data_IF_647775265259
#
_entry.id   IF_647775265259
#
_cell.length_a   1.000
_cell.length_b   1.000
_cell.length_c   1.000
_cell.angle_alpha   90.00
_cell.angle_beta   90.00
_cell.angle_gamma   90.00
#
_symmetry.space_group_name_H-M   'P 1'
#
loop_
_entity.id
_entity.type
_entity.pdbx_description
1 polymer ?
#
# COMPACT_ATOMS: atom_id res chain seq x y z
N UNK A 1 20.69 45.29 -29.02
CA UNK A 1 21.85 46.35 -28.17
C UNK A 1 21.71 45.76 -26.89
N UNK A 2 22.84 45.31 -26.25
CA UNK A 2 23.25 45.10 -24.65
C UNK A 2 22.65 43.37 -24.26
N UNK A 3 23.28 42.51 -24.19
CA UNK A 3 24.40 42.14 -23.65
C UNK A 3 24.69 41.96 -22.23
N UNK A 4 24.58 41.26 -21.50
CA UNK A 4 25.66 40.56 -20.51
C UNK A 4 24.77 39.78 -19.45
N UNK A 5 25.17 38.63 -18.59
CA UNK A 5 26.60 37.90 -19.09
C UNK A 5 26.23 36.83 -17.67
N UNK A 6 26.28 35.69 -17.78
CA UNK A 6 27.14 34.63 -17.40
C UNK A 6 27.96 34.82 -16.09
N UNK A 7 27.64 34.26 -15.01
CA UNK A 7 28.18 33.92 -13.69
C UNK A 7 27.77 32.44 -13.43
N UNK A 8 29.06 31.63 -14.22
CA UNK A 8 29.91 30.26 -13.49
C UNK A 8 30.40 30.80 -11.82
N UNK A 9 29.88 29.52 -11.25
CA UNK A 9 30.78 29.22 -9.89
C UNK A 9 31.11 27.63 -9.54
N UNK A 10 32.37 27.38 -9.92
CA UNK A 10 32.63 25.94 -9.37
C UNK A 10 33.29 25.99 -8.46
N UNK A 11 33.15 24.93 -7.64
CA UNK A 11 34.09 25.45 -6.20
C UNK A 11 34.22 23.70 -5.90
N UNK A 12 35.64 23.33 -6.14
CA UNK A 12 35.86 21.96 -5.55
C UNK A 12 36.74 22.22 -4.16
N UNK A 13 37.37 20.94 -3.90
CA UNK A 13 38.00 20.67 -2.70
C UNK A 13 37.33 19.75 -1.94
N UNK A 14 38.00 18.92 -1.58
CA UNK A 14 39.56 18.30 -1.52
C UNK A 14 38.64 16.83 0.11
N UNK A 15 39.40 15.77 -0.62
CA UNK A 15 39.21 15.01 0.06
C UNK A 15 40.68 15.13 1.72
N UNK A 16 40.32 14.30 2.49
CA UNK A 16 41.40 13.92 3.58
C UNK A 16 41.21 12.72 3.77
N UNK A 17 42.22 11.61 3.77
CA UNK A 17 42.34 10.33 4.35
C UNK A 17 43.61 10.65 5.57
N UNK A 18 43.03 9.79 6.02
CA UNK A 18 43.98 9.49 7.89
C UNK A 18 43.98 8.55 8.13
N UNK A 19 44.70 7.43 7.86
CA UNK A 19 45.13 5.77 8.52
C UNK A 19 45.63 6.42 9.38
N UNK A 20 45.60 5.48 10.38
CA UNK A 20 46.36 5.51 11.98
C UNK A 20 46.18 4.15 12.36
N UNK A 21 47.26 2.97 12.00
CA UNK A 21 47.41 2.14 12.19
C UNK A 21 47.94 1.98 13.72
N UNK A 22 47.99 0.50 14.20
CA UNK A 22 48.50 -0.47 15.82
C UNK A 22 48.02 -0.70 16.51
N UNK A 23 47.92 -2.00 16.89
CA UNK A 23 48.38 -3.01 17.59
C UNK A 23 48.59 -2.78 19.00
N UNK A 24 48.63 -3.86 19.41
CA UNK A 24 48.66 -4.17 21.37
C UNK A 24 47.92 -5.09 21.71
N UNK A 25 48.76 -6.15 21.86
CA UNK A 25 48.35 -7.93 22.54
C UNK A 25 48.70 -7.89 23.93
N UNK A 26 47.75 -8.50 24.50
CA UNK A 26 48.14 -8.55 25.86
C UNK A 26 47.14 -9.62 26.84
N UNK A 27 47.68 -10.90 26.64
CA UNK A 27 47.47 -12.55 27.50
C UNK A 27 47.27 -11.91 29.21
N UNK A 28 46.66 -12.60 29.84
CA UNK A 28 46.92 -13.43 31.04
C UNK A 28 45.78 -13.76 31.39
N UNK A 29 45.86 -15.24 31.60
CA UNK A 29 44.89 -16.14 32.42
C UNK A 29 45.07 -16.01 34.13
N UNK A 30 44.01 -16.05 34.68
CA UNK A 30 44.28 -16.90 35.92
C UNK A 30 42.46 -17.54 36.68
N UNK A 31 43.01 -18.92 36.76
CA UNK A 31 41.79 -19.39 37.53
C UNK A 31 41.43 -18.83 39.42
N UNK A 32 40.33 -19.43 39.71
CA UNK A 32 40.50 -19.59 41.03
C UNK A 32 39.10 -20.41 40.71
N UNK A 33 38.71 -21.58 41.67
CA UNK A 33 38.34 -22.41 42.12
C UNK A 33 37.34 -21.91 42.92
N UNK A 34 36.22 -22.83 42.97
CA UNK A 34 34.63 -23.21 43.99
C UNK A 34 35.40 -23.55 45.48
N UNK A 35 34.12 -23.43 46.55
CA UNK A 35 33.55 -24.43 47.10
C UNK A 35 32.23 -24.96 47.03
N UNK A 36 31.81 -26.35 46.79
CA UNK A 36 30.88 -26.58 47.55
C UNK A 36 30.70 -26.28 49.04
N UNK A 37 29.11 -26.27 48.99
CA UNK A 37 28.12 -26.72 50.51
C UNK A 37 27.02 -27.42 50.06
N UNK A 38 26.44 -28.44 50.27
CA UNK A 38 25.17 -29.01 50.04
C UNK A 38 24.10 -28.70 51.24
N UNK A 39 23.32 -29.38 50.86
CA UNK A 39 22.08 -29.97 51.42
C UNK A 39 21.07 -29.04 52.34
N UNK A 40 19.50 -28.83 52.47
CA UNK A 40 18.50 -30.25 52.53
C UNK A 40 17.63 -29.66 52.09
N UNK A 41 16.47 -31.04 51.74
CA UNK A 41 15.00 -31.01 51.45
C UNK A 41 13.92 -30.70 52.22
N UNK A 42 13.15 -30.21 51.52
CA UNK A 42 11.78 -29.81 52.29
C UNK A 42 10.54 -29.91 51.71
N UNK A 43 9.70 -31.23 51.47
CA UNK A 43 8.56 -31.49 50.93
C UNK A 43 7.80 -30.42 51.31
N UNK A 44 7.03 -29.76 50.20
CA UNK A 44 5.15 -29.88 50.35
C UNK A 44 4.37 -28.84 49.89
N UNK A 45 3.51 -30.00 48.73
CA UNK A 45 1.89 -29.30 48.37
C UNK A 45 1.57 -28.02 47.66
N UNK A 46 0.79 -29.25 46.26
CA UNK A 46 0.70 -28.07 45.39
C UNK A 46 -0.41 -26.89 45.35
N UNK A 47 -0.57 -26.35 44.54
CA UNK A 47 -1.60 -25.67 43.85
C UNK A 47 -1.78 -25.66 42.22
N UNK A 48 -2.65 -25.75 41.59
CA UNK A 48 -3.38 -25.53 40.50
C UNK A 48 -2.64 -24.31 39.87
N UNK A 49 -1.79 -24.75 39.07
CA UNK A 49 -1.13 -23.02 38.20
C UNK A 49 -2.12 -23.56 36.92
N UNK A 50 -2.93 -22.40 36.87
CA UNK A 50 -3.81 -21.99 35.73
C UNK A 50 -2.87 -21.60 34.25
N UNK A 51 -3.77 -22.46 32.85
CA UNK A 51 -3.12 -22.62 32.02
C UNK A 51 -3.85 -20.95 31.51
N UNK A 52 -3.00 -20.31 31.25
CA UNK A 52 -3.31 -18.81 30.87
C UNK A 52 -2.16 -18.10 30.39
N UNK A 53 -0.55 -18.51 29.96
CA UNK A 53 0.44 -18.02 29.67
C UNK A 53 0.93 -17.94 28.69
N UNK A 54 0.81 -19.07 27.76
CA UNK A 54 1.17 -19.80 26.35
C UNK A 54 1.52 -18.45 25.06
N UNK A 55 0.29 -17.60 25.57
CA UNK A 55 0.43 -16.58 23.92
C UNK A 55 0.90 -15.29 24.23
N UNK A 56 1.53 -15.02 25.15
CA UNK A 56 2.37 -13.96 24.97
C UNK A 56 3.79 -13.85 24.68
N UNK A 57 4.37 -14.69 25.02
CA UNK A 57 6.05 -14.94 24.95
C UNK A 57 6.42 -15.66 23.59
N UNK A 58 5.09 -16.13 22.90
CA UNK A 58 5.96 -16.16 21.45
C UNK A 58 5.52 -14.73 20.66
N UNK A 59 5.54 -13.81 20.82
CA UNK A 59 5.48 -12.34 20.38
C UNK A 59 6.32 -11.38 20.41
N UNK A 60 7.24 -12.08 21.19
CA UNK A 60 8.12 -11.07 22.22
C UNK A 60 9.35 -11.60 21.15
N UNK A 61 9.58 -12.48 20.41
CA UNK A 61 10.87 -13.19 19.85
C UNK A 61 10.42 -13.39 18.36
N UNK A 62 9.72 -12.45 17.80
CA UNK A 62 9.93 -12.48 16.25
C UNK A 62 11.00 -11.64 15.94
N UNK A 63 11.57 -11.87 14.48
CA UNK A 63 12.81 -11.61 13.84
C UNK A 63 13.01 -11.90 12.70
N UNK A 64 13.42 -10.94 11.80
CA UNK A 64 13.86 -11.14 10.61
C UNK A 64 13.34 -10.11 9.31
N UNK A 65 12.92 -10.41 8.11
CA UNK A 65 12.43 -9.32 7.51
C UNK A 65 11.45 -10.20 6.66
N UNK A 66 10.03 -9.01 6.31
CA UNK A 66 9.02 -9.27 5.00
C UNK A 66 9.22 -8.56 3.84
N UNK A 67 8.92 -8.73 2.75
CA UNK A 67 8.87 -8.09 1.74
C UNK A 67 7.84 -7.99 1.62
N UNK A 68 7.09 -7.26 0.79
CA UNK A 68 6.31 -6.64 -0.29
C UNK A 68 6.36 -5.73 -1.60
N UNK A 69 5.53 -6.01 -2.36
CA UNK A 69 5.45 -5.60 -3.37
C UNK A 69 4.47 -5.52 -4.19
N UNK A 70 3.62 -4.48 -4.70
CA UNK A 70 2.79 -4.31 -5.65
C UNK A 70 1.91 -2.79 -5.80
N UNK A 71 0.70 -3.30 -5.39
CA UNK A 71 0.09 -1.52 -5.68
C UNK A 71 0.83 -0.39 -5.43
N UNK A 72 0.56 0.49 -5.96
CA UNK A 72 0.85 1.56 -5.90
C UNK A 72 -0.49 2.58 -4.77
N UNK A 73 -1.67 2.36 -4.84
CA UNK A 73 -2.82 2.58 -4.41
C UNK A 73 -2.65 2.27 -2.59
N UNK A 74 -1.86 1.00 -2.29
CA UNK A 74 -1.71 0.80 -0.98
C UNK A 74 -0.61 0.71 -0.64
N UNK A 75 0.36 1.97 -0.90
CA UNK A 75 1.58 2.67 -0.52
C UNK A 75 1.07 3.03 0.97
N UNK A 76 0.30 3.92 1.37
CA UNK A 76 0.03 4.83 2.24
C UNK A 76 -0.70 3.39 3.30
N UNK A 77 -1.15 2.75 3.19
CA UNK A 77 -1.35 1.18 3.86
C UNK A 77 -0.62 0.17 4.35
N UNK A 78 -0.12 0.31 3.09
CA UNK A 78 1.36 -0.48 4.08
C UNK A 78 2.62 0.07 4.15
N UNK A 79 2.88 1.44 4.27
CA UNK A 79 3.63 1.92 4.64
C UNK A 79 3.40 2.13 6.32
N UNK A 80 2.08 2.35 6.66
CA UNK A 80 1.07 2.90 8.20
C UNK A 80 1.46 1.46 8.50
N UNK A 81 0.84 0.22 8.14
CA UNK A 81 1.01 -0.79 8.59
C UNK A 81 2.37 -1.74 9.01
N UNK A 82 3.87 -1.75 7.66
CA UNK A 82 5.12 -1.30 8.15
C UNK A 82 5.16 -1.26 9.63
N UNK A 83 5.13 0.63 9.90
CA UNK A 83 5.72 0.95 10.70
C UNK A 83 5.00 0.97 11.78
N UNK A 84 4.15 0.21 12.19
CA UNK A 84 3.45 0.16 13.10
C UNK A 84 3.82 -1.22 13.84
N UNK A 85 3.92 -2.46 12.87
CA UNK A 85 4.28 -3.17 12.86
C UNK A 85 5.65 -3.86 13.71
N UNK A 86 6.72 -2.63 12.72
CA UNK A 86 8.16 -2.57 12.96
C UNK A 86 8.18 -2.20 14.67
N UNK A 87 7.36 -1.19 14.61
CA UNK A 87 7.17 -0.44 16.47
C UNK A 87 7.09 -1.49 17.36
N UNK A 88 5.87 -2.56 17.06
CA UNK A 88 5.70 -3.75 17.84
C UNK A 88 6.66 -4.91 18.28
N UNK A 89 7.47 -4.34 17.01
CA UNK A 89 8.43 -5.69 16.35
C UNK A 89 9.71 -5.35 16.52
N UNK A 90 10.69 -4.47 17.18
CA UNK A 90 11.44 -4.32 16.83
C UNK A 90 12.83 -4.64 16.28
N UNK A 91 12.79 -6.05 16.16
CA UNK A 91 13.37 -7.26 15.79
C UNK A 91 13.35 -7.82 14.09
N UNK A 92 12.14 -6.90 13.86
CA UNK A 92 11.45 -7.31 12.41
C UNK A 92 12.06 -5.98 11.33
N UNK A 93 11.96 -6.23 10.18
CA UNK A 93 12.24 -5.55 8.83
C UNK A 93 11.05 -5.37 8.26
N UNK A 94 10.19 -4.72 7.72
CA UNK A 94 9.12 -4.66 6.69
C UNK A 94 9.74 -3.68 5.57
N UNK A 95 10.30 -4.54 4.18
CA UNK A 95 10.11 -3.46 3.01
C UNK A 95 8.93 -3.48 1.95
N UNK A 96 8.97 -2.47 1.71
CA UNK A 96 7.70 -2.45 0.85
C UNK A 96 8.16 -1.84 -0.92
N UNK A 97 7.60 -2.24 -1.79
CA UNK A 97 8.13 -1.54 -2.64
C UNK A 97 6.41 -1.24 -4.13
N UNK A 98 6.26 -0.20 -4.74
CA UNK A 98 5.28 -0.03 -5.15
C UNK A 98 5.34 0.31 -6.86
N UNK A 99 5.33 -0.63 -7.24
CA UNK A 99 5.48 -1.14 -8.44
C UNK A 99 4.11 -1.47 -9.62
N UNK A 100 2.59 -1.75 -8.96
CA UNK A 100 1.62 -1.93 -9.63
C UNK A 100 1.07 -3.47 -9.14
N UNK A 101 -0.09 -3.77 -9.62
CA UNK A 101 -0.64 -4.89 -8.24
C UNK A 101 -0.08 -6.58 -9.34
N UNK A 102 -0.02 -6.35 -10.38
CA UNK A 102 0.70 -7.06 -11.24
C UNK A 102 1.85 -7.70 -11.30
N UNK A 103 3.08 -6.45 -11.27
CA UNK A 103 4.16 -6.89 -10.56
C UNK A 103 4.23 -7.58 -8.95
N UNK A 104 3.11 -7.25 -8.17
CA UNK A 104 3.16 -7.52 -6.61
C UNK A 104 2.68 -9.43 -6.74
N UNK A 105 1.31 -9.28 -7.55
CA UNK A 105 1.23 -10.61 -8.09
C UNK A 105 2.22 -11.55 -8.40
N UNK A 106 3.31 -11.28 -9.22
CA UNK A 106 4.32 -11.88 -10.06
C UNK A 106 5.35 -12.14 -9.05
N UNK A 107 6.01 -11.15 -8.24
CA UNK A 107 6.71 -11.45 -7.26
C UNK A 107 6.21 -12.64 -6.13
N UNK A 108 5.45 -12.58 -6.18
CA UNK A 108 5.02 -13.64 -4.99
C UNK A 108 4.69 -14.82 -5.87
N UNK A 109 4.23 -14.85 -6.85
CA UNK A 109 4.26 -16.44 -7.99
C UNK A 109 5.39 -16.75 -8.17
N UNK A 110 6.64 -16.22 -8.30
CA UNK A 110 7.83 -16.28 -8.42
C UNK A 110 8.87 -16.91 -7.03
N UNK A 111 8.18 -16.35 -5.86
CA UNK A 111 8.80 -16.48 -4.86
C UNK A 111 9.88 -14.99 -4.62
N UNK A 112 10.01 -14.24 -5.18
CA UNK A 112 10.60 -13.28 -5.10
C UNK A 112 10.53 -11.93 -4.00
N UNK A 113 9.40 -11.93 -3.41
CA UNK A 113 8.53 -11.20 -2.51
C UNK A 113 7.56 -12.17 -1.54
N UNK A 114 7.75 -11.97 -0.20
CA UNK A 114 6.42 -12.95 0.92
C UNK A 114 4.98 -12.40 0.30
N UNK A 115 4.76 -10.97 -0.03
CA UNK A 115 3.31 -10.25 0.00
C UNK A 115 3.48 -9.94 -1.52
N UNK A 116 2.49 -9.96 -2.20
CA UNK A 116 1.54 -9.46 -3.00
C UNK A 116 0.87 -8.52 -2.89
N UNK A 117 1.30 -6.90 -2.91
CA UNK A 117 -0.28 -5.91 -2.61
C UNK A 117 -0.90 -6.00 -3.84
N UNK A 118 -2.14 -6.14 -3.93
CA UNK A 118 -3.09 -5.88 -5.04
C UNK A 118 -3.81 -4.85 -4.95
N UNK A 119 -4.85 -4.58 -5.70
CA UNK A 119 -6.19 -3.78 -5.58
C UNK A 119 -6.95 -3.62 -6.67
N UNK A 120 -6.89 -4.75 -6.69
CA UNK A 120 -8.27 -5.84 -7.27
C UNK A 120 -8.40 -7.20 -6.87
N UNK A 121 -9.05 -7.58 -7.00
CA UNK A 121 -9.11 -9.19 -7.03
C UNK A 121 -7.96 -9.96 -7.82
N UNK A 122 -7.65 -11.21 -7.29
CA UNK A 122 -7.06 -12.28 -7.84
C UNK A 122 -7.36 -12.27 -9.39
N UNK A 123 -6.99 -12.57 -10.41
CA UNK A 123 -7.88 -13.38 -11.72
C UNK A 123 -7.59 -14.62 -11.41
N UNK A 124 -8.35 -15.75 -11.85
CA UNK A 124 -8.15 -17.07 -11.71
C UNK A 124 -7.15 -18.05 -12.22
N UNK A 125 -6.42 -17.10 -13.34
CA UNK A 125 -5.33 -17.77 -13.69
C UNK A 125 -3.60 -17.38 -12.54
N UNK A 126 -4.21 -16.32 -11.51
CA UNK A 126 -3.28 -16.31 -10.68
C UNK A 126 -3.47 -17.39 -9.78
N UNK A 127 -4.50 -17.09 -9.19
CA UNK A 127 -5.19 -18.31 -7.87
C UNK A 127 -4.92 -20.00 -8.45
N UNK A 128 -5.04 -20.38 -9.82
CA UNK A 128 -4.29 -21.52 -10.31
C UNK A 128 -2.84 -22.14 -10.06
N UNK A 129 -1.60 -20.10 -9.83
CA UNK A 129 -0.68 -20.62 -9.59
C UNK A 129 -0.07 -21.44 -8.33
N UNK A 130 -1.69 -20.89 -7.47
CA UNK A 130 -1.28 -21.29 -6.02
C UNK A 130 -1.12 -20.06 -5.27
N UNK A 131 -1.36 -18.61 -5.60
CA UNK A 131 -1.25 -17.59 -5.35
C UNK A 131 -2.83 -17.29 -4.28
N UNK A 132 -2.72 -17.23 -2.99
CA UNK A 132 -3.86 -17.03 -2.12
C UNK A 132 -4.22 -15.57 -1.78
N UNK A 133 -5.75 -14.80 -2.11
CA UNK A 133 -5.95 -14.07 -1.67
C UNK A 133 -6.83 -13.89 -0.71
N UNK A 134 -6.15 -13.04 0.03
CA UNK A 134 -6.05 -12.33 1.84
C UNK A 134 -7.18 -10.85 1.26
N UNK A 135 -8.30 -11.13 1.66
CA UNK A 135 -8.18 -9.50 1.36
C UNK A 135 -8.40 -8.58 3.01
N UNK A 136 -7.62 -7.73 2.91
CA UNK A 136 -7.11 -6.81 4.19
C UNK A 136 -8.31 -5.68 4.30
N UNK A 137 -8.63 -5.58 3.71
CA UNK A 137 -9.66 -3.57 3.49
C UNK A 137 -10.44 -3.98 2.23
N UNK A 138 -11.29 -2.94 1.86
CA UNK A 138 -12.13 -2.06 1.10
C UNK A 138 -11.67 -0.74 0.73
N UNK A 139 -11.48 -0.68 -0.38
CA UNK A 139 -11.27 1.02 -0.81
C UNK A 139 -12.19 1.32 -1.85
N UNK A 140 -12.63 2.55 -1.85
CA UNK A 140 -13.04 3.49 -3.09
C UNK A 140 -12.16 3.90 -4.26
N UNK A 141 -12.63 3.65 -5.53
CA UNK A 141 -12.06 4.55 -6.85
C UNK A 141 -12.55 6.12 -6.60
N UNK A 142 -12.16 6.75 -6.47
CA UNK A 142 -12.16 8.08 -6.78
C UNK A 142 -12.46 8.76 -7.96
N UNK A 143 -13.67 9.44 -8.66
CA UNK A 143 -13.20 10.10 -9.81
C UNK A 143 -12.52 11.34 -9.55
N UNK A 144 -11.71 11.93 -10.01
CA UNK A 144 -11.08 13.12 -9.81
C UNK A 144 -10.70 14.44 -11.12
N UNK A 145 -10.97 15.20 -10.53
CA UNK A 145 -10.37 16.60 -12.03
C UNK A 145 -9.78 17.66 -11.39
N UNK A 146 -9.41 18.12 -12.75
CA UNK A 146 -8.81 19.58 -12.27
C UNK A 146 -9.75 20.11 -11.15
N UNK A 147 -9.08 21.57 -10.17
CA UNK A 147 -9.69 22.22 -9.00
C UNK A 147 -10.62 22.65 -9.30
N UNK A 148 -10.71 23.56 -10.88
CA UNK A 148 -11.43 24.80 -11.42
C UNK A 148 -12.56 23.87 -12.69
N UNK A 149 -12.74 22.96 -12.83
CA UNK A 149 -13.75 22.29 -13.29
C UNK A 149 -15.05 22.33 -12.71
N UNK A 150 -16.21 22.73 -13.14
CA UNK A 150 -17.53 23.32 -12.85
C UNK A 150 -17.99 22.04 -12.80
N UNK A 151 -17.96 20.81 -13.50
CA UNK A 151 -18.89 19.59 -12.95
C UNK A 151 -18.41 18.82 -12.07
N UNK A 152 -19.24 19.02 -11.10
CA UNK A 152 -19.29 18.09 -9.68
C UNK A 152 -19.64 17.02 -9.73
N UNK A 153 -20.60 16.66 -10.71
CA UNK A 153 -21.55 15.15 -10.53
C UNK A 153 -21.55 14.24 -11.65
N UNK A 154 -21.22 12.82 -11.51
CA UNK A 154 -21.24 12.09 -12.99
C UNK A 154 -22.22 11.34 -12.81
N UNK A 155 -23.39 11.03 -13.90
CA UNK A 155 -23.43 9.47 -13.84
C UNK A 155 -22.81 8.67 -14.04
N UNK A 156 -23.26 7.18 -14.34
CA UNK A 156 -22.22 6.38 -14.78
C UNK A 156 -22.38 5.86 -16.41
N UNK A 157 -23.43 6.48 -16.81
CA UNK A 157 -22.92 6.54 -18.17
C UNK A 157 -22.36 7.36 -18.81
N UNK A 158 -22.76 9.01 -17.88
CA UNK A 158 -21.45 10.04 -18.73
C UNK A 158 -19.87 9.53 -18.54
N UNK A 159 -19.79 8.56 -17.04
CA UNK A 159 -18.70 8.66 -16.77
C UNK A 159 -17.55 7.42 -18.24
N UNK A 160 -18.81 6.47 -18.28
CA UNK A 160 -18.45 5.54 -19.67
C UNK A 160 -18.42 6.25 -20.52
N UNK A 161 -19.39 7.20 -21.34
CA UNK A 161 -18.86 8.11 -22.69
C UNK A 161 -17.97 8.63 -22.41
N UNK A 162 -17.24 9.10 -20.96
CA UNK A 162 -16.01 9.99 -20.99
C UNK A 162 -14.76 9.09 -21.21
N UNK A 163 -14.66 8.13 -20.75
CA UNK A 163 -13.35 6.39 -20.99
C UNK A 163 -13.50 6.23 -22.23
N UNK A 164 -14.43 6.12 -22.65
CA UNK A 164 -14.42 5.19 -24.02
C UNK A 164 -14.36 5.89 -25.34
N UNK A 165 -14.31 7.86 -24.74
CA UNK A 165 -14.14 8.22 -25.58
C UNK A 165 -15.10 9.03 -27.14
N UNK A 166 -16.71 8.84 -26.27
CA UNK A 166 -17.79 9.22 -27.01
C UNK A 166 -18.45 11.02 -26.33
N UNK A 167 -17.85 11.15 -25.18
CA UNK A 167 -18.15 12.56 -24.68
C UNK A 167 -16.65 13.28 -24.65
N UNK A 168 -16.44 13.63 -25.10
CA UNK A 168 -14.97 14.96 -25.31
C UNK A 168 -14.61 15.99 -25.16
N UNK A 169 -15.61 16.54 -24.90
CA UNK A 169 -16.04 17.95 -24.02
C UNK A 169 -16.98 18.46 -22.82
N UNK A 170 -16.18 18.72 -21.97
CA UNK A 170 -17.08 19.47 -20.57
C UNK A 170 -18.43 20.05 -20.88
N UNK A 171 -18.49 20.78 -21.82
CA UNK A 171 -20.15 21.27 -22.43
C UNK A 171 -20.65 20.53 -22.42
N UNK A 172 -20.45 19.53 -22.91
CA UNK A 172 -21.98 18.45 -23.13
C UNK A 172 -22.11 17.78 -21.90
N UNK A 173 -21.46 18.22 -20.58
CA UNK A 173 -21.78 17.58 -19.51
C UNK A 173 -22.59 19.06 -18.54
N UNK A 174 -22.24 19.91 -19.38
CA UNK A 174 -23.01 21.42 -18.55
C UNK A 174 -21.86 22.38 -17.65
N UNK A 175 -20.30 21.60 -18.55
CA UNK A 175 -18.95 22.55 -17.80
C UNK A 175 -19.10 23.79 -18.92
N UNK A 176 -17.74 24.05 -18.24
CA UNK A 176 -16.94 24.86 -19.50
C UNK A 176 -16.91 24.37 -20.97
N UNK A 177 -16.39 25.39 -22.07
CA UNK A 177 -16.18 24.65 -23.49
C UNK A 177 -14.72 24.55 -23.50
N UNK A 178 -14.79 23.05 -23.00
CA UNK A 178 -13.15 22.21 -22.69
C UNK A 178 -12.94 21.14 -22.87
N UNK A 179 -11.69 20.64 -23.96
CA UNK A 179 -11.48 19.54 -23.85
C UNK A 179 -11.11 18.77 -22.61
N UNK A 180 -11.78 17.36 -22.64
CA UNK A 180 -11.53 16.32 -21.82
C UNK A 180 -10.37 15.74 -21.43
N UNK A 181 -9.37 15.53 -20.80
CA UNK A 181 -7.91 15.23 -20.51
C UNK A 181 -8.03 13.57 -19.76
N UNK A 182 -8.16 12.65 -20.84
CA UNK A 182 -8.53 11.83 -20.00
C UNK A 182 -7.46 10.88 -19.59
N UNK A 183 -7.09 10.86 -17.77
CA UNK A 183 -6.06 10.34 -17.14
C UNK A 183 -6.39 9.17 -16.59
N UNK A 184 -5.54 8.32 -16.91
CA UNK A 184 -5.12 6.46 -16.56
C UNK A 184 -4.15 5.97 -15.96
N UNK A 185 -4.00 5.05 -16.02
CA UNK A 185 -2.91 3.83 -15.09
C UNK A 185 -2.40 3.16 -16.40
N UNK A 186 -1.12 2.81 -16.43
CA UNK A 186 -0.63 1.51 -16.59
C UNK A 186 -1.12 0.39 -17.07
N UNK A 187 -1.20 -0.86 -17.60
CA UNK A 187 -1.79 -1.80 -17.86
C UNK A 187 -1.44 -2.71 -16.56
N UNK A 188 -0.54 -2.21 -15.91
CA UNK A 188 -0.19 -3.56 -14.51
C UNK A 188 -0.96 -2.63 -13.43
N UNK A 189 -1.80 -2.13 -13.36
CA UNK A 189 -2.36 -1.57 -12.88
C UNK A 189 -3.23 -2.38 -12.09
N UNK A 190 -3.79 -2.72 -10.55
CA UNK A 190 -4.90 -3.26 -10.50
C UNK A 190 -6.43 -2.05 -10.36
N UNK A 191 -5.88 -0.62 -10.07
CA UNK A 191 -6.81 0.34 -9.95
C UNK A 191 -7.37 0.51 -11.00
N UNK A 192 -6.58 0.30 -12.60
CA UNK A 192 -6.95 0.48 -13.70
C UNK A 192 -7.96 -0.74 -13.57
N UNK A 193 -7.29 -1.85 -13.72
CA UNK A 193 -8.34 -3.34 -13.79
C UNK A 193 -9.33 -3.15 -13.57
N UNK A 194 -9.66 -2.70 -12.04
CA UNK A 194 -10.70 -2.74 -11.18
C UNK A 194 -11.77 -1.37 -11.69
N UNK A 195 -11.65 -0.50 -12.02
CA UNK A 195 -12.05 0.71 -12.52
C UNK A 195 -12.95 -0.20 -14.05
N UNK A 196 -12.15 -0.36 -14.83
CA UNK A 196 -12.66 -0.90 -16.59
C UNK A 196 -13.07 -2.23 -16.52
N UNK A 197 -13.21 -3.12 -15.23
CA UNK A 197 -13.99 -4.06 -15.21
C UNK A 197 -15.48 -3.61 -14.18
N UNK A 198 -15.41 -2.81 -13.37
CA UNK A 198 -16.68 -2.28 -12.67
C UNK A 198 -17.66 -1.63 -13.76
N UNK A 199 -16.64 -1.22 -14.73
CA UNK A 199 -17.69 0.06 -15.86
C UNK A 199 -17.81 -0.96 -16.53
N UNK A 200 -17.41 -1.97 -17.42
CA UNK A 200 -17.46 -2.99 -18.17
C UNK A 200 -16.59 -1.78 -19.68
N UNK A 201 -15.48 -1.67 -19.18
CA UNK A 201 -15.12 -0.93 -20.30
C UNK A 201 -13.34 -1.40 -20.42
N UNK A 202 -12.91 -2.79 -19.92
CA UNK A 202 -11.90 -3.41 -20.53
C UNK A 202 -11.54 -3.74 -21.77
N UNK A 203 -10.05 -3.00 -22.07
CA UNK A 203 -10.01 -2.54 -23.36
C UNK A 203 -10.49 -1.72 -24.45
N UNK A 204 -11.92 -1.10 -23.89
CA UNK A 204 -12.46 0.13 -24.82
C UNK A 204 -11.47 1.39 -24.11
N UNK A 205 -11.00 2.06 -23.14
CA UNK A 205 -10.79 3.13 -22.24
C UNK A 205 -9.71 3.91 -23.67
N UNK A 206 -9.91 5.24 -23.71
CA UNK A 206 -9.10 5.72 -24.73
C UNK A 206 -8.39 7.11 -23.39
N UNK A 207 -7.59 6.86 -23.21
CA UNK A 207 -6.58 7.53 -22.31
C UNK A 207 -5.74 8.99 -23.21
N UNK A 208 -5.85 9.84 -22.55
CA UNK A 208 -5.24 10.77 -22.95
C UNK A 208 -3.65 10.77 -22.46
N UNK A 209 -3.39 10.13 -21.54
CA UNK A 209 -2.14 9.85 -20.37
C UNK A 209 -2.27 8.50 -19.95
N UNK A 210 -1.00 7.85 -19.75
CA UNK A 210 -1.43 6.45 -18.91
C UNK A 210 -0.06 7.09 -17.95
N UNK A 211 -0.26 6.68 -16.47
CA UNK A 211 0.55 7.00 -15.74
C UNK A 211 0.68 5.76 -14.39
N UNK A 212 2.08 5.73 -14.14
CA UNK A 212 2.42 4.32 -13.42
C UNK A 212 2.15 4.56 -12.21
N UNK A 213 1.65 5.47 -10.99
CA UNK A 213 1.69 5.64 -9.75
C UNK A 213 -0.09 6.15 -9.70
N UNK A 214 -0.69 5.95 -8.41
CA UNK A 214 -1.68 6.58 -7.86
C UNK A 214 -1.21 8.42 -8.07
N UNK A 215 -0.42 8.56 -6.96
CA UNK A 215 0.47 10.02 -6.64
C UNK A 215 0.40 10.78 -8.28
N UNK A 216 0.98 9.85 -9.24
CA UNK A 216 1.20 10.64 -10.18
C UNK A 216 0.08 10.75 -11.54
N UNK A 217 -1.04 10.01 -11.13
CA UNK A 217 -2.38 10.53 -11.63
C UNK A 217 -3.25 11.57 -10.64
N UNK A 218 -2.78 11.84 -9.62
CA UNK A 218 -3.04 13.05 -9.05
C UNK A 218 -2.25 14.24 -8.78
N UNK A 219 -1.29 14.60 -9.09
CA UNK A 219 -0.68 15.42 -9.59
C UNK A 219 -0.55 15.83 -10.71
N UNK A 220 -0.98 14.81 -11.86
CA UNK A 220 -1.19 15.32 -13.28
C UNK A 220 -2.90 15.33 -13.43
N UNK A 221 -3.71 15.08 -12.67
CA UNK A 221 -5.17 15.86 -12.39
C UNK A 221 -5.34 17.63 -11.76
N UNK A 222 -4.77 17.76 -11.01
CA UNK A 222 -4.60 18.63 -10.32
C UNK A 222 -3.63 19.90 -10.97
N UNK A 223 -2.95 19.85 -12.22
CA UNK A 223 -1.73 20.52 -13.04
C UNK A 223 -2.56 20.05 -14.57
N UNK A 224 -3.56 19.55 -14.72
CA UNK A 224 -4.10 19.88 -16.43
C UNK A 224 -5.41 20.17 -16.02
N UNK A 225 -5.75 21.75 -16.75
CA UNK A 225 -6.98 22.06 -16.88
C UNK A 225 -8.06 21.13 -17.92
N UNK A 226 -9.51 20.56 -17.51
CA UNK A 226 -9.98 20.03 -17.97
C UNK A 226 -9.72 18.35 -17.97
N UNK A 227 -8.82 17.91 -16.88
CA UNK A 227 -8.16 16.49 -16.47
C UNK A 227 -9.63 15.51 -15.88
N UNK A 228 -9.77 14.38 -16.29
CA UNK A 228 -10.23 13.53 -15.14
C UNK A 228 -9.51 12.17 -14.95
N UNK A 229 -9.37 11.70 -13.87
CA UNK A 229 -8.68 10.69 -13.36
C UNK A 229 -9.32 9.89 -12.40
N UNK A 230 -8.62 8.72 -12.27
CA UNK A 230 -9.36 7.86 -10.61
C UNK A 230 -8.36 7.69 -9.83
N UNK A 231 -8.31 7.25 -8.07
CA UNK A 231 -7.60 7.04 -7.34
C UNK A 231 -8.33 6.48 -6.53
N UNK A 232 -7.25 6.06 -5.79
CA UNK A 232 -7.88 5.27 -4.39
C UNK A 232 -8.24 6.22 -3.39
N UNK A 233 -8.77 5.50 -2.48
CA UNK A 233 -9.40 7.53 -1.96
C UNK A 233 -8.84 7.96 -0.72
N UNK A 234 -8.67 6.37 -0.05
CA UNK A 234 -7.07 7.36 0.84
C UNK A 234 -6.06 7.96 0.31
N UNK A 235 -5.87 8.27 -0.66
CA UNK A 235 -4.66 9.09 -1.19
C UNK A 235 -5.30 10.46 -1.76
N UNK A 236 -6.76 10.88 -1.27
CA UNK A 236 -7.35 12.11 -1.45
C UNK A 236 -6.86 13.39 -0.57
N UNK A 237 -6.93 14.66 -1.39
CA UNK A 237 -6.75 15.87 -0.57
C UNK A 237 -7.11 16.80 -1.75
N UNK A 238 -6.88 18.12 -1.22
CA UNK A 238 -7.60 19.12 -1.44
C UNK A 238 -6.99 19.87 -2.97
N UNK A 239 -5.68 19.49 -3.43
CA UNK A 239 -5.37 19.36 -4.64
C UNK A 239 -6.08 19.31 -5.88
N UNK A 240 -6.94 18.20 -5.52
CA UNK A 240 -7.82 17.70 -6.96
C UNK A 240 -9.53 18.05 -6.64
N UNK A 241 -10.31 18.36 -7.24
CA UNK A 241 -11.94 18.22 -7.08
C UNK A 241 -12.74 16.81 -7.53
N UNK A 242 -13.37 16.33 -6.68
CA UNK A 242 -13.43 14.75 -6.56
C UNK A 242 -14.72 14.75 -6.78
N UNK A 243 -15.15 14.05 -7.44
CA UNK A 243 -16.48 14.30 -8.10
C UNK A 243 -17.36 13.05 -7.31
N UNK A 244 -18.97 13.45 -7.36
CA UNK A 244 -19.52 12.49 -7.24
C UNK A 244 -20.32 11.79 -8.35
N UNK A 245 -20.37 10.93 -7.99
CA UNK A 245 -20.98 9.27 -9.06
C UNK A 245 -22.76 9.19 -8.39
N UNK A 246 -23.78 9.51 -9.19
CA UNK A 246 -24.88 9.49 -9.46
C UNK A 246 -25.34 10.21 -8.22
N UNK A 247 -24.65 11.37 -7.53
CA UNK A 247 -24.95 11.97 -6.94
C UNK A 247 -24.78 11.40 -5.03
N UNK A 248 -24.21 10.73 -5.51
CA UNK A 248 -23.05 9.92 -3.95
C UNK A 248 -21.73 10.28 -4.03
N UNK A 249 -21.29 10.85 -3.26
CA UNK A 249 -20.19 10.90 -2.83
C UNK A 249 -19.41 9.50 -2.22
N UNK A 250 -17.94 9.73 -2.77
CA UNK A 250 -16.64 8.64 -2.81
C UNK A 250 -16.19 8.92 -0.93
N UNK A 251 -17.81 8.71 -0.02
CA UNK A 251 -16.69 8.54 1.27
C UNK A 251 -16.79 6.67 1.41
N UNK A 252 -15.98 6.37 2.90
CA UNK A 252 -16.13 5.10 3.17
C UNK A 252 -17.73 4.44 3.76
N UNK A 253 -18.79 5.73 4.49
CA UNK A 253 -20.10 5.40 4.57
C UNK A 253 -20.35 4.79 3.34
N UNK A 254 -20.75 5.44 2.20
CA UNK A 254 -21.48 5.18 0.76
C UNK A 254 -20.68 3.97 0.73
N UNK A 255 -19.63 4.24 0.39
CA UNK A 255 -19.19 2.41 0.14
C UNK A 255 -19.34 1.17 0.72
N UNK A 256 -19.69 1.45 2.27
CA UNK A 256 -20.03 0.17 3.08
C UNK A 256 -21.23 -0.22 2.77
N UNK A 257 -22.45 1.24 2.72
CA UNK A 257 -23.79 1.12 2.40
C UNK A 257 -23.83 0.64 0.71
N UNK A 258 -23.06 0.20 -0.15
CA UNK A 258 -23.33 0.03 -1.46
C UNK A 258 -23.74 1.06 -2.31
N UNK A 259 -23.79 1.92 -1.95
CA UNK A 259 -24.76 3.23 -2.33
C UNK A 259 -23.44 3.93 -3.35
N UNK A 260 -22.12 3.86 -3.60
CA UNK A 260 -21.12 4.23 -4.12
C UNK A 260 -20.56 2.91 -4.72
N UNK A 261 -20.56 2.79 -6.09
CA UNK A 261 -20.43 1.79 -6.89
C UNK A 261 -19.06 1.41 -7.16
N UNK A 262 -17.92 2.03 -7.09
CA UNK A 262 -16.70 1.95 -7.35
C UNK A 262 -15.88 1.64 -6.33
N UNK A 263 -15.70 0.53 -5.81
CA UNK A 263 -15.35 -0.16 -4.87
C UNK A 263 -14.53 -1.38 -4.89
N UNK A 264 -14.02 -1.96 -4.54
CA UNK A 264 -12.82 -2.94 -4.74
C UNK A 264 -12.43 -3.49 -3.27
N UNK A 265 -11.79 -4.50 -3.19
CA UNK A 265 -11.08 -5.27 -2.09
C UNK A 265 -9.28 -4.84 -2.65
N UNK A 266 -8.69 -4.18 -0.84
CA UNK A 266 -7.35 -4.47 -1.24
C UNK A 266 -6.64 -5.60 -0.98
N UNK A 267 -6.41 -6.62 -1.43
CA UNK A 267 -5.44 -8.06 -1.62
C UNK A 267 -4.44 -7.57 -0.76
N UNK A 268 -3.23 -8.81 0.20
CA UNK A 268 -2.29 -8.92 0.57
C UNK A 268 -1.56 -10.41 0.16
N UNK A 269 -1.74 -10.82 -1.26
CA UNK A 269 -1.24 -11.94 -1.80
C UNK A 269 -0.30 -12.91 -1.42
N UNK A 270 -0.71 -14.02 -0.93
CA UNK A 270 0.72 -14.93 -0.59
C UNK A 270 0.41 -16.14 -1.42
N UNK A 271 1.84 -16.77 -1.17
CA UNK A 271 2.21 -18.36 -1.97
C UNK A 271 1.62 -19.13 -1.05
N UNK A 272 0.43 -19.49 -1.51
CA UNK A 272 -0.42 -20.50 -0.78
C UNK A 272 -1.44 -19.66 0.21
N UNK A 273 -1.59 -20.54 1.19
CA UNK A 273 -2.60 -19.81 2.40
C UNK A 273 -1.67 -19.56 3.90
N UNK A 274 -2.33 -18.26 4.47
CA UNK A 274 -1.34 -17.31 5.44
C UNK A 274 -0.98 -18.76 6.59
N UNK A 275 -1.80 -19.94 6.96
CA UNK A 275 -1.45 -21.06 7.62
C UNK A 275 -0.35 -21.84 6.98
N UNK A 276 0.26 -21.58 6.07
CA UNK A 276 1.60 -22.04 5.23
C UNK A 276 2.68 -21.16 5.35
N UNK A 277 2.33 -19.94 5.41
CA UNK A 277 3.18 -18.64 6.02
C UNK A 277 4.39 -18.60 7.02
N UNK A 278 5.70 -18.25 6.65
CA UNK A 278 6.36 -18.06 7.81
C UNK A 278 5.74 -17.66 9.10
N UNK A 279 5.85 -17.81 10.29
CA UNK A 279 5.27 -17.08 11.66
C UNK A 279 5.80 -15.30 11.28
N UNK A 280 6.59 -15.07 10.84
CA UNK A 280 6.22 -13.46 10.83
C UNK A 280 5.42 -12.93 9.94
N UNK A 281 5.15 -13.79 8.75
CA UNK A 281 4.11 -13.14 7.72
C UNK A 281 2.53 -13.63 8.58
N UNK A 282 2.24 -15.00 9.27
CA UNK A 282 1.63 -15.14 10.03
C UNK A 282 1.29 -14.40 11.10
N UNK A 283 2.07 -13.38 11.49
CA UNK A 283 1.91 -12.47 13.05
C UNK A 283 1.33 -11.27 12.07
N UNK A 284 2.04 -10.94 10.96
CA UNK A 284 1.47 -9.76 10.33
C UNK A 284 -0.15 -9.71 10.35
N UNK A 285 -0.27 -11.05 9.51
CA UNK A 285 -2.01 -10.78 9.44
C UNK A 285 -2.36 -11.32 10.55
N UNK A 286 -2.24 -11.83 11.46
CA UNK A 286 -2.68 -11.65 13.06
C UNK A 286 -2.92 -9.98 13.06
N UNK A 287 -1.83 -9.59 13.22
CA UNK A 287 -1.94 -8.11 13.15
C UNK A 287 -2.95 -7.40 12.82
N UNK A 288 -3.05 -7.47 11.50
CA UNK A 288 -4.07 -6.67 10.13
C UNK A 288 -5.74 -7.28 10.75
N UNK A 289 -5.57 -8.49 10.98
CA UNK A 289 -7.12 -8.61 11.27
C UNK A 289 -7.79 -8.36 13.12
N UNK A 290 -6.45 -8.22 13.93
CA UNK A 290 -6.74 -7.61 14.78
C UNK A 290 -7.63 -6.16 15.56
N UNK A 291 -8.00 -6.11 16.13
CA UNK A 291 -9.08 -4.45 16.65
C UNK A 291 -8.19 -3.61 16.38
N UNK A 292 -6.73 -3.56 16.61
CA UNK A 292 -5.35 -2.57 16.40
C UNK A 292 -5.56 -2.66 14.71
N UNK A 293 -5.32 -3.27 14.42
CA UNK A 293 -5.28 -3.51 12.68
C UNK A 293 -6.17 -2.80 12.15
N UNK A 294 -8.01 -3.41 12.29
CA UNK A 294 -8.63 -3.11 12.29
C UNK A 294 -8.79 -1.32 12.20
N UNK A 295 -8.73 -0.45 13.30
CA UNK A 295 -8.73 0.76 13.48
C UNK A 295 -7.61 1.60 12.67
N UNK A 296 -5.91 0.59 12.55
CA UNK A 296 -4.89 0.98 11.79
C UNK A 296 -5.90 1.37 10.02
N UNK A 297 -6.25 0.19 9.57
CA UNK A 297 -7.33 0.59 8.39
C UNK A 297 -8.07 1.79 7.93
N UNK A 298 -8.97 1.88 9.32
CA UNK A 298 -10.15 2.99 9.35
C UNK A 298 -9.27 4.29 9.48
N UNK A 299 -7.77 4.29 9.99
CA UNK A 299 -7.30 5.65 10.33
C UNK A 299 -6.75 6.32 8.73
N UNK A 300 -6.08 5.20 8.21
CA UNK A 300 -6.11 5.55 6.43
C UNK A 300 -6.93 5.80 5.81
N UNK A 301 -8.58 5.71 6.03
CA UNK A 301 -9.69 6.06 5.36
C UNK A 301 -9.91 4.70 4.75
N UNK A 302 -9.84 3.64 4.90
CA UNK A 302 -10.41 2.50 4.63
C UNK A 302 -11.44 2.05 5.39
N UNK A 303 -12.11 0.44 4.57
CA UNK A 303 -12.68 0.20 5.27
C UNK A 303 -12.23 -1.55 5.57
N UNK A 304 -12.19 -1.67 6.56
CA UNK A 304 -11.57 -3.07 7.51
C UNK A 304 -12.16 -4.27 6.43
N UNK A 305 -12.00 -5.04 5.77
CA UNK A 305 -12.53 -6.61 5.77
C UNK A 305 -12.82 -7.52 7.14
N UNK A 306 -13.72 -7.58 7.00
CA UNK A 306 -14.59 -8.36 8.12
C UNK A 306 -13.75 -9.06 9.02
#
# INVERSE_FOLDING_TARGET
MKKNIIKTLALAGMAVLTMGTLAGCGSNNAETKAPDTKTEAGTTSGTTANETTAKEDTASNLKGSISMVGSTSMEKFATALSEVFMGKYPSVTVQAEFVGSGAGIEAVTNGSADIGNSSRNLKDEEKAKGVAENIVAIDGIAVVSDPANTVDNLTKDQLINIYNGTTTNWKELGGADQPIVVIGREAGSGTRTAFEELLKLEDACKYSNELDSTGAVMAKAASTPGSIGYVSLDVLDDSVKTMKLESIDPTPENIKAGSYFLSRPFVMATKGEISEQSDLVKALFDYIYSDEGKDLVKAVGLIPAN
#
